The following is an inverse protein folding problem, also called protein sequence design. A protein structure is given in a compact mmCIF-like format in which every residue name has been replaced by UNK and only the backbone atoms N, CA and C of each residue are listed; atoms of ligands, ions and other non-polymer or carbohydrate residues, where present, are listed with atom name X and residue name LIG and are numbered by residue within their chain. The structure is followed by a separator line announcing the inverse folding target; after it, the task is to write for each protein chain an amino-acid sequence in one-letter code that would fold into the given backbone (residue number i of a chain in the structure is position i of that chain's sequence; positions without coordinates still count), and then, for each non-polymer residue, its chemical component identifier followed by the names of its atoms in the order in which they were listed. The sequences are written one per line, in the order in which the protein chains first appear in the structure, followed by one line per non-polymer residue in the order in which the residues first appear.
data_IF_428279675695
#
_entry.id   IF_428279675695
#
_cell.length_a   1.000
_cell.length_b   1.000
_cell.length_c   1.000
_cell.angle_alpha   90.00
_cell.angle_beta   90.00
_cell.angle_gamma   90.00
#
_symmetry.space_group_name_H-M   'P 1'
#
loop_
_entity.id
_entity.type
_entity.pdbx_description
1 polymer ?
#
# COMPACT_ATOMS: atom_id res chain seq x y z
N UNK A 1 -0.12 9.62 27.11
CA UNK A 1 -0.04 8.40 26.48
C UNK A 1 -0.40 8.79 25.06
N UNK A 2 -1.59 9.14 24.52
CA UNK A 2 -2.07 8.97 23.22
C UNK A 2 -1.22 10.46 22.42
N UNK A 3 -0.54 11.12 22.56
CA UNK A 3 0.33 12.31 21.89
C UNK A 3 1.06 11.56 21.11
N UNK A 4 1.76 10.63 21.79
CA UNK A 4 3.05 10.18 21.07
C UNK A 4 2.96 9.00 20.25
N UNK A 5 1.25 8.29 20.18
CA UNK A 5 1.04 7.52 18.93
C UNK A 5 0.71 8.09 18.55
N UNK A 6 -0.25 9.19 17.99
CA UNK A 6 -0.65 10.38 17.09
C UNK A 6 0.52 10.50 16.18
N UNK A 7 1.64 10.74 16.73
CA UNK A 7 3.11 11.52 16.20
C UNK A 7 3.66 10.21 15.56
N UNK A 8 3.52 9.31 15.84
CA UNK A 8 4.22 8.21 14.83
C UNK A 8 3.38 7.92 13.91
N UNK A 9 1.96 7.97 14.00
CA UNK A 9 0.50 7.65 13.29
C UNK A 9 0.86 9.32 12.06
N UNK A 10 1.29 10.21 12.47
CA UNK A 10 1.68 11.57 11.74
C UNK A 10 2.94 11.28 10.70
N UNK A 11 4.02 10.71 11.08
CA UNK A 11 5.20 10.40 10.19
C UNK A 11 4.66 9.30 9.52
N UNK A 12 4.23 8.18 9.93
CA UNK A 12 3.52 6.87 9.03
C UNK A 12 2.79 7.60 8.01
N UNK A 13 1.63 8.38 8.38
CA UNK A 13 0.63 8.43 7.10
C UNK A 13 1.42 9.49 6.24
N UNK A 14 2.18 10.53 6.51
CA UNK A 14 3.05 11.13 5.15
C UNK A 14 4.18 10.22 4.63
N UNK A 15 4.58 8.74 4.82
CA UNK A 15 5.24 8.24 4.34
C UNK A 15 4.26 7.46 3.11
N UNK A 16 3.03 6.68 3.96
CA UNK A 16 1.74 6.20 3.12
C UNK A 16 1.50 6.72 2.18
N UNK A 17 1.01 8.44 2.14
CA UNK A 17 0.77 8.98 1.27
C UNK A 17 1.50 9.17 0.06
N UNK A 18 3.14 9.27 -0.05
CA UNK A 18 3.77 9.31 -0.76
C UNK A 18 4.11 7.84 -1.13
N UNK A 19 4.08 7.05 -1.02
CA UNK A 19 3.79 4.98 -1.93
C UNK A 19 2.68 5.12 -2.07
N UNK A 20 1.47 5.73 -1.74
CA UNK A 20 0.34 5.58 -2.36
C UNK A 20 0.50 6.35 -4.15
N UNK A 21 1.20 7.62 -4.09
CA UNK A 21 1.42 8.20 -5.24
C UNK A 21 2.28 7.15 -6.07
N UNK A 22 3.05 6.22 -5.88
CA UNK A 22 4.19 5.49 -6.68
C UNK A 22 3.62 3.89 -6.95
N UNK A 23 3.46 3.95 -7.70
CA UNK A 23 3.28 2.22 -8.41
C UNK A 23 4.02 1.37 -7.77
N UNK A 24 5.40 1.87 -7.67
CA UNK A 24 6.45 0.71 -7.02
C UNK A 24 6.13 -0.39 -6.02
N UNK A 25 5.30 0.38 -4.77
CA UNK A 25 4.80 -0.90 -3.80
C UNK A 25 3.54 -1.68 -4.28
N UNK A 26 2.98 -1.05 -5.39
CA UNK A 26 2.14 -2.60 -5.94
C UNK A 26 2.91 -3.33 -7.13
N UNK A 27 3.83 -2.75 -7.94
CA UNK A 27 4.86 -3.32 -8.91
C UNK A 27 5.95 -4.57 -7.95
N UNK A 28 6.40 -4.31 -6.82
CA UNK A 28 6.83 -4.80 -6.40
C UNK A 28 6.51 -6.35 -5.52
N UNK A 29 5.02 -5.88 -5.28
CA UNK A 29 3.87 -7.32 -4.66
C UNK A 29 3.58 -8.16 -6.02
N UNK A 30 3.34 -7.50 -7.07
CA UNK A 30 3.08 -8.16 -8.26
C UNK A 30 4.31 -8.93 -9.02
N UNK A 31 5.09 -8.51 -8.91
CA UNK A 31 6.64 -9.11 -9.43
C UNK A 31 6.99 -10.52 -8.36
N UNK A 32 6.65 -10.60 -7.22
CA UNK A 32 6.72 -11.28 -6.07
C UNK A 32 5.54 -12.66 -6.27
N UNK A 33 6.92 -13.41 -6.79
CA UNK A 33 5.82 -14.48 -6.93
C UNK A 33 5.20 -15.94 -6.13
N UNK A 34 5.07 -15.08 -4.94
CA UNK A 34 4.46 -15.76 -3.72
C UNK A 34 3.06 -14.88 -3.56
N UNK A 35 3.46 -13.57 -3.34
CA UNK A 35 2.32 -12.43 -3.34
C UNK A 35 1.72 -11.44 -4.36
N UNK A 36 1.47 -12.17 -5.56
CA UNK A 36 0.91 -11.61 -6.66
C UNK A 36 -0.21 -10.84 -6.37
N UNK A 37 -1.12 -11.13 -7.43
CA UNK A 37 -2.35 -10.22 -6.89
C UNK A 37 -3.58 -10.97 -6.13
N UNK A 38 -3.29 -12.19 -5.52
CA UNK A 38 -3.87 -13.07 -4.56
C UNK A 38 -3.91 -11.96 -3.00
N UNK A 39 -2.29 -11.75 -3.09
CA UNK A 39 -1.94 -11.01 -1.52
C UNK A 39 -3.22 -9.74 -1.80
N UNK A 40 -2.79 -8.63 -2.92
CA UNK A 40 -3.44 -7.66 -2.97
C UNK A 40 -5.32 -8.26 -2.65
N UNK A 41 -5.84 -8.64 -3.16
CA UNK A 41 -7.17 -9.53 -3.11
C UNK A 41 -7.95 -9.93 -1.83
N UNK A 42 -6.50 -10.54 -0.59
CA UNK A 42 -6.93 -10.95 0.78
C UNK A 42 -6.78 -9.82 1.59
N UNK A 43 -5.81 -8.98 1.38
CA UNK A 43 -5.40 -8.15 2.65
C UNK A 43 -5.79 -6.42 2.41
N UNK A 44 -6.12 -5.89 0.93
CA UNK A 44 -6.19 -4.89 0.98
C UNK A 44 -8.20 -4.67 0.72
N UNK A 45 -8.38 -3.01 0.78
CA UNK A 45 -9.79 -3.49 0.69
C UNK A 45 -9.66 -3.00 -0.77
N UNK A 46 -10.65 -3.50 -1.43
CA UNK A 46 -11.45 -3.93 -2.95
C UNK A 46 -10.94 -2.25 -3.63
N UNK A 47 -11.77 -1.45 -3.31
CA UNK A 47 -11.67 -0.02 -3.71
C UNK A 47 -9.98 0.25 -3.62
N UNK A 48 -8.69 -0.49 -3.43
CA UNK A 48 -7.96 0.02 -3.76
C UNK A 48 -7.59 -1.46 -4.75
N UNK A 49 -8.00 -2.38 -5.18
CA UNK A 49 -7.36 -3.11 -5.74
C UNK A 49 -7.10 -2.56 -7.52
N UNK A 50 -8.10 -2.05 -7.83
CA UNK A 50 -8.10 -1.62 -9.33
C UNK A 50 -7.15 -0.53 -9.64
N UNK A 51 -6.77 0.26 -8.75
CA UNK A 51 -5.59 1.17 -9.05
C UNK A 51 -4.33 0.56 -8.92
N UNK A 52 -4.25 -0.40 -7.53
CA UNK A 52 -2.66 -0.86 -7.72
C UNK A 52 -2.42 -1.61 -8.80
N UNK A 53 -3.34 -2.47 -9.28
CA UNK A 53 -2.98 -3.49 -10.63
C UNK A 53 -2.96 -2.68 -11.59
N UNK A 54 -3.55 -1.61 -11.83
CA UNK A 54 -3.61 -0.37 -13.50
C UNK A 54 -2.00 0.44 -12.95
N UNK A 55 -1.82 0.70 -11.60
CA UNK A 55 -0.69 1.47 -11.64
C UNK A 55 0.75 0.58 -11.69
N UNK A 56 0.50 -0.71 -12.40
CA UNK A 56 1.88 -1.72 -11.79
C UNK A 56 1.67 -2.29 -13.42
N UNK A 57 0.66 -1.87 -14.41
CA UNK A 57 0.76 -1.89 -15.76
C UNK A 57 1.14 -1.14 -16.90
#
# INVERSE_FOLDING_TARGET
MVHCIDMGWFVLNKYYTLSDQTPVYAAALLLDPSKRRKYIERNWQESWHAPAIAAAQ
#
